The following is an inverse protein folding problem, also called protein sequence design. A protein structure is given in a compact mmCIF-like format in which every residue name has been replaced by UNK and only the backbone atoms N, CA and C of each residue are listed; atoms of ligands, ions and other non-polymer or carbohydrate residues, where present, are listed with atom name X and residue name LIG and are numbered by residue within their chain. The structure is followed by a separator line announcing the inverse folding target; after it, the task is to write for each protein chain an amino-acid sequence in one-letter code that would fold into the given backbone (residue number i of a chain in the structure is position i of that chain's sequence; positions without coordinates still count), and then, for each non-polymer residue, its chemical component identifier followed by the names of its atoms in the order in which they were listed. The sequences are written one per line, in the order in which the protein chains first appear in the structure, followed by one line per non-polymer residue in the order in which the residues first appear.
data_IF_560415425591
#
_entry.id   IF_560415425591
#
_cell.length_a   1.000
_cell.length_b   1.000
_cell.length_c   1.000
_cell.angle_alpha   90.00
_cell.angle_beta   90.00
_cell.angle_gamma   90.00
#
_symmetry.space_group_name_H-M   'P 1'
#
loop_
_entity.id
_entity.type
_entity.pdbx_description
1 polymer ?
#
# COMPACT_ATOMS: atom_id res chain seq x y z
N UNK A 1 -65.63 4.63 23.06
CA UNK A 1 -65.92 2.65 22.82
C UNK A 1 -64.34 2.86 21.95
N UNK A 2 -64.78 3.51 20.73
CA UNK A 2 -63.58 3.39 19.38
C UNK A 2 -62.11 3.93 20.34
N UNK A 3 -62.03 5.06 20.88
CA UNK A 3 -60.60 5.09 21.45
C UNK A 3 -60.26 4.10 22.39
N UNK A 4 -60.82 3.29 22.98
CA UNK A 4 -60.45 1.38 24.12
C UNK A 4 -60.53 0.79 23.00
N UNK A 5 -60.90 0.77 21.91
CA UNK A 5 -60.49 -0.38 20.68
C UNK A 5 -59.62 -0.12 20.25
N UNK A 6 -58.95 1.08 19.67
CA UNK A 6 -57.47 1.36 19.47
C UNK A 6 -56.41 1.03 20.34
N UNK A 7 -56.52 1.38 21.54
CA UNK A 7 -55.60 0.92 22.45
C UNK A 7 -55.28 -0.33 23.20
N UNK A 8 -56.44 -1.33 22.90
CA UNK A 8 -56.42 -2.43 22.56
C UNK A 8 -55.38 -3.03 22.01
N UNK A 9 -55.66 -2.58 20.48
CA UNK A 9 -55.11 -3.26 19.57
C UNK A 9 -53.58 -3.12 19.66
N UNK A 10 -53.45 -1.37 19.84
CA UNK A 10 -52.07 -0.85 20.57
C UNK A 10 -50.57 -2.03 21.17
N UNK A 11 -51.84 -2.29 22.38
CA UNK A 11 -50.81 -2.99 23.57
C UNK A 11 -51.04 -4.16 23.11
N UNK A 12 -52.19 -5.37 22.08
CA UNK A 12 -51.83 -6.59 21.93
C UNK A 12 -50.72 -6.14 20.90
N UNK A 13 -50.59 -5.55 20.04
CA UNK A 13 -49.29 -5.79 18.92
C UNK A 13 -48.26 -5.35 19.88
N UNK A 14 -47.92 -4.26 20.75
CA UNK A 14 -46.41 -4.42 21.00
C UNK A 14 -46.09 -5.54 22.19
N UNK A 15 -47.06 -6.58 23.14
CA UNK A 15 -47.31 -7.57 23.91
C UNK A 15 -46.62 -8.80 22.79
N UNK A 16 -47.25 -8.60 21.31
CA UNK A 16 -46.96 -9.91 20.51
C UNK A 16 -45.70 -9.68 19.79
N UNK A 17 -44.84 -8.33 19.78
CA UNK A 17 -43.41 -7.63 19.29
C UNK A 17 -42.37 -8.26 20.69
N UNK A 18 -43.03 -8.35 21.96
CA UNK A 18 -42.17 -8.30 22.88
C UNK A 18 -42.21 -9.69 23.36
N UNK A 19 -42.89 -10.65 22.82
CA UNK A 19 -43.27 -12.29 23.13
C UNK A 19 -42.00 -12.67 21.96
N UNK A 20 -42.03 -12.49 20.24
CA UNK A 20 -41.37 -13.03 19.95
C UNK A 20 -39.99 -12.87 19.88
N UNK A 21 -39.25 -11.40 20.38
CA UNK A 21 -38.08 -11.22 20.60
C UNK A 21 -38.32 -12.09 22.13
N UNK A 22 -38.58 -12.63 23.00
CA UNK A 22 -38.26 -13.16 23.66
C UNK A 22 -37.80 -14.62 22.96
N UNK A 23 -38.77 -15.03 22.40
CA UNK A 23 -38.79 -16.26 21.79
C UNK A 23 -37.55 -16.47 21.17
N UNK A 24 -37.16 -15.20 20.31
CA UNK A 24 -35.73 -15.24 19.68
C UNK A 24 -34.51 -15.52 20.67
N UNK A 25 -34.62 -15.07 21.36
CA UNK A 25 -33.23 -15.10 22.50
C UNK A 25 -33.28 -16.17 23.41
N UNK A 26 -34.06 -16.96 23.42
CA UNK A 26 -34.29 -18.48 24.04
C UNK A 26 -33.63 -19.59 22.70
N UNK A 27 -34.32 -19.15 21.64
CA UNK A 27 -33.62 -20.10 20.95
C UNK A 27 -31.88 -19.32 20.35
N UNK A 28 -31.84 -18.68 20.26
CA UNK A 28 -30.03 -18.14 20.22
C UNK A 28 -29.53 -18.69 21.32
N UNK A 29 -30.01 -18.67 22.96
CA UNK A 29 -29.70 -18.92 23.49
C UNK A 29 -29.45 -20.64 23.79
N UNK A 30 -30.28 -21.53 23.07
CA UNK A 30 -30.02 -23.15 23.10
C UNK A 30 -29.63 -23.20 21.84
N UNK A 31 -29.01 -22.91 20.61
CA UNK A 31 -28.31 -22.89 19.76
C UNK A 31 -26.68 -22.87 20.20
N UNK A 32 -26.08 -22.42 21.50
CA UNK A 32 -24.74 -21.84 21.95
C UNK A 32 -24.26 -23.17 22.96
N UNK A 33 -24.92 -23.58 23.40
CA UNK A 33 -24.33 -25.21 24.03
C UNK A 33 -24.03 -26.51 22.82
N UNK A 34 -23.56 -26.32 21.81
CA UNK A 34 -23.75 -27.79 20.91
C UNK A 34 -21.99 -27.85 20.66
N UNK A 35 -21.37 -28.74 21.51
CA UNK A 35 -20.41 -29.37 21.39
C UNK A 35 -19.34 -28.83 20.45
N UNK A 36 -17.64 -28.43 21.24
CA UNK A 36 -16.81 -28.21 20.88
C UNK A 36 -16.22 -30.18 20.15
N UNK A 37 -16.29 -30.33 19.06
CA UNK A 37 -15.44 -31.44 18.12
C UNK A 37 -13.95 -31.27 18.35
N UNK A 38 -13.12 -31.67 18.65
CA UNK A 38 -11.69 -31.81 18.74
C UNK A 38 -11.60 -32.42 17.70
N UNK A 39 -11.39 -31.77 16.07
CA UNK A 39 -10.67 -32.47 15.05
C UNK A 39 -9.21 -32.47 15.34
N UNK A 40 -8.77 -33.74 15.21
CA UNK A 40 -7.76 -34.21 14.83
C UNK A 40 -7.03 -34.46 13.27
N UNK A 41 -6.32 -33.34 13.21
CA UNK A 41 -5.34 -33.25 11.83
C UNK A 41 -5.00 -34.17 11.51
N UNK A 42 -5.38 -35.54 10.84
CA UNK A 42 -4.99 -36.03 9.97
C UNK A 42 -3.83 -35.79 9.05
N UNK A 43 -2.46 -35.42 9.24
CA UNK A 43 -1.62 -35.53 8.78
C UNK A 43 -1.45 -36.63 7.42
N UNK A 44 -1.55 -36.29 6.18
CA UNK A 44 -1.51 -36.85 4.89
C UNK A 44 -0.26 -37.96 4.45
N UNK A 45 -0.37 -39.19 4.27
CA UNK A 45 0.92 -40.23 4.15
C UNK A 45 1.67 -40.25 2.93
N UNK A 46 1.57 -39.13 2.02
CA UNK A 46 2.00 -39.48 0.52
C UNK A 46 3.43 -38.07 0.05
N UNK A 47 3.65 -37.89 1.60
CA UNK A 47 5.26 -37.12 0.98
C UNK A 47 6.20 -37.37 2.06
N UNK A 48 6.73 -38.86 2.37
CA UNK A 48 7.52 -39.10 2.71
C UNK A 48 8.49 -40.22 2.19
N UNK A 49 8.32 -40.44 1.15
CA UNK A 49 9.29 -40.89 0.51
C UNK A 49 10.46 -39.88 -0.94
N UNK A 50 11.80 -39.23 -0.31
CA UNK A 50 12.61 -38.85 -1.98
C UNK A 50 13.33 -38.18 -0.48
N UNK A 51 13.72 -38.32 0.64
CA UNK A 51 14.92 -37.54 1.05
C UNK A 51 15.61 -38.61 2.14
N UNK A 52 16.28 -39.42 1.50
CA UNK A 52 17.39 -40.31 2.58
C UNK A 52 18.10 -39.64 3.57
N UNK A 53 17.64 -39.92 4.98
CA UNK A 53 18.41 -39.09 5.92
C UNK A 53 18.57 -40.63 6.88
N UNK A 54 20.50 -40.72 6.49
CA UNK A 54 20.83 -41.56 7.30
C UNK A 54 20.55 -41.56 8.61
N UNK A 55 20.14 -42.52 9.90
CA UNK A 55 20.44 -42.63 11.23
C UNK A 55 21.49 -42.29 11.81
N UNK A 56 21.27 -41.37 12.68
CA UNK A 56 21.70 -41.79 14.32
C UNK A 56 22.96 -42.49 14.85
N UNK A 57 24.60 -41.75 15.04
CA UNK A 57 25.42 -42.37 16.02
C UNK A 57 25.40 -41.25 16.70
N UNK A 58 25.28 -41.05 18.52
CA UNK A 58 25.75 -40.83 19.57
C UNK A 58 26.08 -39.67 19.53
N UNK A 59 26.27 -39.19 21.36
CA UNK A 59 26.51 -37.91 21.85
C UNK A 59 28.35 -38.25 22.65
N UNK A 60 28.66 -37.05 22.79
CA UNK A 60 29.58 -36.80 23.63
C UNK A 60 31.09 -36.22 23.48
N UNK A 61 31.91 -35.40 23.73
CA UNK A 61 31.80 -34.84 25.01
C UNK A 61 31.82 -33.21 25.63
N UNK A 62 31.28 -32.60 26.54
CA UNK A 62 31.60 -31.30 27.25
C UNK A 62 32.95 -31.23 26.92
N UNK A 63 33.51 -30.17 26.59
CA UNK A 63 34.47 -29.04 26.13
C UNK A 63 34.25 -28.08 26.95
N UNK A 64 34.86 -28.08 28.30
CA UNK A 64 34.73 -26.50 29.31
C UNK A 64 36.13 -25.89 28.37
N UNK A 65 36.06 -24.43 28.29
CA UNK A 65 37.01 -23.89 27.96
C UNK A 65 37.14 -22.98 29.34
N UNK A 66 37.18 -23.36 30.54
CA UNK A 66 37.92 -22.44 31.64
C UNK A 66 38.85 -21.67 30.87
N UNK A 67 38.84 -19.86 30.71
CA UNK A 67 40.27 -19.48 30.56
C UNK A 67 40.66 -18.73 30.08
N UNK A 68 39.74 -17.61 29.31
CA UNK A 68 39.96 -16.87 28.77
C UNK A 68 40.37 -14.86 29.73
N UNK A 69 41.44 -15.15 30.31
CA UNK A 69 42.30 -14.02 31.35
C UNK A 69 42.03 -12.68 30.45
N UNK A 70 41.20 -11.93 31.00
CA UNK A 70 41.33 -10.72 30.78
C UNK A 70 42.70 -9.83 31.07
N UNK A 71 43.44 -9.82 29.83
CA UNK A 71 44.25 -8.90 29.80
C UNK A 71 43.68 -7.33 30.06
N UNK A 72 44.19 -6.64 31.09
CA UNK A 72 43.89 -5.35 31.67
C UNK A 72 44.27 -4.49 30.33
N UNK A 73 43.25 -3.65 29.85
CA UNK A 73 44.48 -2.06 29.03
C UNK A 73 45.27 -1.73 30.14
N UNK A 74 46.38 -1.67 29.71
CA UNK A 74 47.75 -0.49 30.36
C UNK A 74 46.93 0.81 29.80
N UNK A 75 46.62 1.64 31.04
CA UNK A 75 46.24 3.10 30.98
C UNK A 75 47.74 3.99 30.78
N UNK A 76 47.46 3.99 29.55
CA UNK A 76 48.58 4.70 28.85
C UNK A 76 47.80 6.02 29.43
N UNK A 77 48.57 6.96 30.45
CA UNK A 77 48.41 8.36 30.60
C UNK A 77 48.75 9.39 29.22
N UNK A 78 47.88 9.64 29.13
CA UNK A 78 47.38 10.70 27.54
C UNK A 78 47.82 11.70 28.65
N UNK A 79 49.84 12.11 28.68
CA UNK A 79 50.00 14.00 29.02
C UNK A 79 49.44 14.92 28.39
N UNK A 80 48.07 15.53 28.75
CA UNK A 80 47.43 16.46 28.81
C UNK A 80 48.49 17.58 28.17
N UNK A 81 49.01 17.81 26.92
CA UNK A 81 50.02 18.94 26.77
C UNK A 81 48.76 20.25 26.81
N UNK A 82 49.26 21.32 27.76
CA UNK A 82 48.56 22.83 27.68
C UNK A 82 48.56 23.19 26.36
N UNK A 83 47.54 23.83 25.76
CA UNK A 83 47.64 24.63 24.62
C UNK A 83 48.21 25.65 25.01
N UNK A 84 49.18 26.28 23.83
CA UNK A 84 50.14 27.53 23.80
C UNK A 84 48.90 28.53 24.00
N UNK A 85 49.24 29.45 24.27
CA UNK A 85 48.14 30.77 24.80
C UNK A 85 48.59 31.23 23.55
N UNK A 86 47.35 31.85 23.01
CA UNK A 86 47.67 32.61 21.35
C UNK A 86 47.52 32.55 20.19
N UNK A 87 47.12 31.01 20.19
CA UNK A 87 46.82 30.50 18.30
C UNK A 87 45.63 30.20 18.31
N UNK A 88 44.71 30.47 19.39
CA UNK A 88 43.47 29.68 18.76
C UNK A 88 42.11 30.82 17.87
N UNK A 89 42.47 31.51 16.59
CA UNK A 89 41.92 32.28 16.15
C UNK A 89 42.00 31.64 14.49
N UNK A 90 43.12 30.73 14.16
CA UNK A 90 43.69 30.38 12.72
C UNK A 90 43.32 29.08 12.11
N UNK A 91 42.59 28.33 12.56
CA UNK A 91 41.90 27.02 12.40
C UNK A 91 41.01 27.22 11.06
N UNK A 92 41.34 27.36 9.75
CA UNK A 92 40.51 27.75 9.18
C UNK A 92 39.44 26.05 9.33
N UNK A 93 38.51 26.25 8.61
CA UNK A 93 37.74 25.39 8.73
C UNK A 93 38.15 24.50 7.50
N UNK A 94 38.75 23.42 8.09
CA UNK A 94 39.43 22.14 7.22
C UNK A 94 38.19 21.44 6.82
N UNK A 95 37.81 21.94 5.45
CA UNK A 95 36.71 21.49 4.32
C UNK A 95 37.15 19.73 4.23
N UNK A 96 36.60 19.05 5.44
CA UNK A 96 36.53 17.49 5.18
C UNK A 96 36.38 17.17 3.52
N UNK A 97 37.71 17.17 2.89
CA UNK A 97 37.35 16.56 1.26
C UNK A 97 36.27 15.56 1.21
N UNK A 98 34.92 15.73 0.33
CA UNK A 98 33.94 14.87 0.25
C UNK A 98 34.12 13.70 0.32
N UNK A 99 33.60 13.13 1.09
CA UNK A 99 34.21 11.60 1.20
C UNK A 99 33.97 10.97 -0.11
N UNK A 100 34.75 10.14 -0.44
CA UNK A 100 35.15 9.91 -1.39
C UNK A 100 33.79 8.69 -1.86
N UNK A 101 32.43 9.32 -1.98
CA UNK A 101 31.73 7.86 -1.87
C UNK A 101 32.51 6.59 -2.91
N UNK A 102 32.64 5.74 -1.79
CA UNK A 102 32.66 4.18 -2.43
C UNK A 102 31.92 3.88 -3.88
N UNK A 103 32.63 3.98 -5.23
CA UNK A 103 32.16 3.83 -6.66
C UNK A 103 31.61 2.40 -5.58
N UNK A 104 29.73 2.22 -5.82
CA UNK A 104 29.58 0.57 -5.51
C UNK A 104 28.70 0.27 -6.51
N UNK A 105 28.61 -0.96 -7.22
CA UNK A 105 27.55 -1.39 -7.96
C UNK A 105 26.06 -0.86 -7.35
N UNK A 106 24.97 -0.72 -7.64
CA UNK A 106 23.55 -0.14 -7.10
C UNK A 106 22.33 -1.12 -7.97
N UNK A 107 21.43 -1.43 -7.32
CA UNK A 107 20.40 -2.19 -8.10
C UNK A 107 19.04 -0.74 -7.80
N UNK A 108 18.47 -0.64 -9.08
CA UNK A 108 17.46 0.31 -8.77
C UNK A 108 16.33 -0.73 -9.24
N UNK A 109 14.73 -0.23 -9.19
CA UNK A 109 13.62 -1.03 -9.49
C UNK A 109 12.75 0.58 -9.92
N UNK A 110 11.94 -0.41 -11.20
CA UNK A 110 10.80 0.62 -11.37
C UNK A 110 10.10 -0.73 -12.11
N UNK A 111 8.41 0.20 -12.05
CA UNK A 111 7.48 -0.81 -13.18
C UNK A 111 6.49 -0.17 -13.28
N UNK A 112 5.82 -0.59 -14.37
CA UNK A 112 4.66 -0.21 -14.93
C UNK A 112 3.21 -0.69 -15.74
N UNK A 113 2.47 -0.80 -15.50
CA UNK A 113 1.59 -1.23 -16.38
C UNK A 113 1.28 -0.89 -17.43
N UNK A 114 1.76 -1.96 -18.41
CA UNK A 114 1.88 -2.08 -19.74
C UNK A 114 0.73 -2.56 -20.69
N UNK A 115 -0.43 -2.03 -20.85
CA UNK A 115 -1.66 -2.77 -21.29
C UNK A 115 -2.01 -3.80 -19.85
N UNK A 116 -2.21 -5.31 -20.73
CA UNK A 116 -2.85 -6.32 -19.27
C UNK A 116 -1.46 -7.13 -18.54
N UNK A 117 -0.41 -6.24 -18.48
CA UNK A 117 0.91 -6.57 -17.87
C UNK A 117 1.64 -5.66 -16.92
N UNK A 118 1.80 -6.44 -15.71
CA UNK A 118 2.62 -5.29 -15.10
C UNK A 118 3.87 -5.36 -15.36
N UNK A 119 5.16 -4.54 -15.96
CA UNK A 119 6.22 -4.62 -16.35
C UNK A 119 7.56 -4.50 -15.06
N UNK A 120 7.80 -5.44 -14.74
CA UNK A 120 8.87 -4.92 -13.35
C UNK A 120 10.48 -4.81 -13.93
N UNK A 121 10.81 -4.01 -14.13
CA UNK A 121 12.32 -3.69 -14.21
C UNK A 121 13.39 -3.50 -13.36
N UNK A 122 14.32 -4.12 -13.17
CA UNK A 122 15.61 -4.23 -12.04
C UNK A 122 16.61 -3.47 -13.02
N UNK A 123 17.09 -2.55 -12.48
CA UNK A 123 18.57 -1.89 -12.98
C UNK A 123 19.65 -1.94 -12.48
N UNK A 124 20.89 -2.59 -12.87
CA UNK A 124 21.67 -3.07 -12.21
C UNK A 124 23.15 -1.89 -12.81
N UNK A 125 23.35 -1.34 -12.21
CA UNK A 125 24.69 -0.26 -12.45
C UNK A 125 25.73 -0.49 -11.86
N UNK A 126 26.90 -0.45 -12.86
CA UNK A 126 27.75 -0.95 -12.29
C UNK A 126 29.18 0.43 -12.04
N UNK A 127 28.87 1.19 -10.78
CA UNK A 127 29.43 2.57 -10.59
C UNK A 127 30.85 2.55 -10.34
N UNK A 128 31.44 1.34 -10.02
CA UNK A 128 32.59 0.96 -9.92
C UNK A 128 33.67 0.74 -10.77
N UNK A 129 34.84 0.86 -10.56
CA UNK A 129 36.26 0.77 -11.39
C UNK A 129 36.66 -0.12 -12.30
N UNK A 130 35.71 -1.10 -11.89
CA UNK A 130 36.30 -2.81 -12.40
C UNK A 130 34.88 -3.42 -12.61
N UNK A 131 34.79 -4.36 -13.26
CA UNK A 131 34.31 -5.15 -14.59
C UNK A 131 33.41 -5.85 -13.38
N UNK A 132 32.28 -6.51 -13.19
CA UNK A 132 31.65 -7.22 -12.33
C UNK A 132 31.18 -8.63 -13.36
N UNK A 133 31.26 -9.95 -12.85
CA UNK A 133 31.04 -11.43 -13.57
C UNK A 133 29.89 -11.80 -13.05
N UNK A 134 29.22 -12.66 -13.60
CA UNK A 134 28.36 -13.42 -13.24
C UNK A 134 26.95 -12.87 -12.53
N UNK A 135 26.72 -11.92 -13.32
CA UNK A 135 25.33 -10.95 -12.58
C UNK A 135 24.09 -11.57 -12.71
N UNK A 136 23.62 -12.12 -11.64
CA UNK A 136 22.17 -12.97 -12.19
C UNK A 136 21.57 -11.77 -11.25
N UNK A 137 20.22 -11.43 -11.59
CA UNK A 137 19.11 -11.24 -10.96
C UNK A 137 17.99 -11.68 -11.23
N UNK A 138 17.25 -11.87 -9.90
CA UNK A 138 15.91 -12.98 -9.62
C UNK A 138 15.27 -12.21 -8.33
N UNK A 139 13.87 -12.60 -8.49
CA UNK A 139 12.69 -12.16 -7.96
C UNK A 139 12.83 -12.73 -6.53
N UNK A 140 12.97 -12.10 -5.26
CA UNK A 140 13.00 -12.17 -4.06
C UNK A 140 11.31 -12.46 -3.59
N UNK A 141 10.54 -11.42 -4.00
CA UNK A 141 8.69 -12.14 -3.32
C UNK A 141 8.25 -10.63 -4.51
N UNK A 142 6.80 -11.25 -4.79
CA UNK A 142 5.81 -10.64 -5.45
C UNK A 142 4.18 -11.20 -4.91
N UNK A 143 3.38 -10.79 -4.85
CA UNK A 143 2.11 -10.96 -4.44
C UNK A 143 1.67 -12.36 -5.31
N UNK A 144 1.84 -13.53 -5.15
CA UNK A 144 1.34 -14.22 -5.77
C UNK A 144 0.00 -14.56 -6.30
N UNK A 145 -0.38 -14.29 -5.04
CA UNK A 145 -2.22 -13.60 -5.01
C UNK A 145 -3.00 -12.69 -6.19
N UNK A 146 -2.22 -11.45 -6.37
CA UNK A 146 -2.24 -10.53 -7.39
C UNK A 146 -1.70 -10.89 -8.86
N UNK A 147 -0.94 -11.42 -8.71
CA UNK A 147 -0.10 -11.73 -9.51
C UNK A 147 0.54 -12.70 -9.85
N UNK A 148 0.62 -13.62 -11.22
CA UNK A 148 0.93 -14.68 -11.79
C UNK A 148 2.41 -14.11 -12.87
N UNK A 149 3.20 -14.57 -12.48
CA UNK A 149 4.75 -14.29 -13.10
C UNK A 149 4.61 -14.66 -14.70
N UNK A 150 4.93 -14.47 -15.88
CA UNK A 150 4.59 -15.00 -17.08
C UNK A 150 5.73 -15.31 -17.68
N UNK A 151 7.36 -15.10 -17.54
CA UNK A 151 8.54 -15.26 -17.47
C UNK A 151 8.89 -17.10 -17.76
N UNK A 152 9.81 -17.40 -18.20
CA UNK A 152 10.26 -18.85 -18.07
C UNK A 152 10.74 -19.31 -17.11
N UNK A 153 11.64 -18.31 -16.73
CA UNK A 153 12.58 -18.19 -14.98
C UNK A 153 12.93 -17.09 -14.03
N UNK A 154 12.18 -17.12 -13.22
CA UNK A 154 12.39 -16.43 -12.27
C UNK A 154 13.79 -15.24 -11.56
N UNK A 155 14.89 -15.72 -12.89
CA UNK A 155 15.91 -15.29 -12.59
C UNK A 155 16.49 -14.68 -14.30
N UNK A 156 17.43 -13.99 -14.39
CA UNK A 156 18.30 -13.38 -15.34
C UNK A 156 19.88 -13.26 -15.04
N UNK A 157 20.57 -14.08 -16.13
CA UNK A 157 21.91 -13.92 -15.96
C UNK A 157 22.51 -13.50 -17.31
N UNK A 158 23.83 -12.74 -16.68
CA UNK A 158 24.31 -11.70 -17.61
C UNK A 158 25.91 -12.04 -17.25
N UNK A 159 26.51 -12.38 -18.73
CA UNK A 159 28.26 -12.72 -18.34
C UNK A 159 28.97 -11.69 -17.23
N UNK A 160 28.76 -10.56 -17.89
CA UNK A 160 29.86 -9.33 -17.31
C UNK A 160 29.03 -8.42 -17.87
N UNK A 161 29.17 -7.13 -16.83
CA UNK A 161 28.85 -5.44 -16.62
C UNK A 161 30.27 -5.03 -16.02
N UNK A 162 30.70 -3.78 -17.42
CA UNK A 162 31.39 -3.30 -17.74
C UNK A 162 31.56 -1.90 -16.45
N UNK A 163 32.77 -1.15 -16.05
CA UNK A 163 32.41 0.09 -15.38
C UNK A 163 31.84 0.98 -16.20
N UNK A 164 31.02 1.34 -15.41
CA UNK A 164 30.25 2.51 -15.60
C UNK A 164 28.63 2.26 -16.37
N UNK A 165 28.69 1.05 -17.08
CA UNK A 165 27.70 0.12 -17.67
C UNK A 165 26.33 -0.20 -17.21
N UNK A 166 25.02 -0.39 -17.23
CA UNK A 166 24.15 -1.06 -16.58
C UNK A 166 23.44 -2.31 -17.43
N UNK A 167 22.84 -3.04 -16.87
CA UNK A 167 22.10 -3.89 -17.28
C UNK A 167 20.41 -3.82 -16.74
N UNK A 168 19.65 -3.78 -17.42
CA UNK A 168 18.36 -3.67 -17.15
C UNK A 168 16.89 -4.86 -17.45
N UNK A 169 17.26 -6.35 -16.71
CA UNK A 169 16.30 -7.17 -16.73
C UNK A 169 14.73 -6.79 -16.54
N UNK A 170 13.97 -7.51 -17.21
CA UNK A 170 12.28 -7.18 -17.41
C UNK A 170 11.81 -8.60 -16.69
N UNK A 171 10.82 -8.30 -15.95
CA UNK A 171 9.77 -9.58 -15.43
C UNK A 171 8.79 -9.06 -16.02
N UNK A 172 7.90 -9.63 -16.33
CA UNK A 172 6.71 -9.46 -16.94
C UNK A 172 5.61 -10.09 -15.37
N UNK A 173 4.34 -9.60 -15.50
CA UNK A 173 3.30 -9.87 -14.65
C UNK A 173 2.44 -10.03 -15.14
N UNK A 174 1.57 -10.97 -15.30
CA UNK A 174 -0.28 -10.75 -15.23
C UNK A 174 -0.89 -11.20 -14.31
N UNK A 175 -1.90 -9.73 -14.08
CA UNK A 175 -3.08 -9.75 -12.96
C UNK A 175 -3.76 -11.02 -13.08
N UNK A 176 -4.00 -11.41 -11.83
CA UNK A 176 -4.98 -12.40 -11.92
C UNK A 176 -6.76 -11.24 -10.73
N UNK A 177 -6.29 -10.83 -10.01
CA UNK A 177 -7.19 -9.43 -9.77
C UNK A 177 -7.49 -8.71 -10.48
N UNK A 178 -8.61 -7.79 -10.60
CA UNK A 178 -8.87 -6.09 -10.75
C UNK A 178 -8.09 -5.13 -9.70
N UNK A 179 -7.67 -5.56 -8.58
CA UNK A 179 -7.00 -4.97 -7.40
C UNK A 179 -5.85 -5.24 -6.98
N UNK A 180 -5.00 -4.84 -7.57
CA UNK A 180 -3.52 -5.31 -7.38
C UNK A 180 -2.52 -4.71 -5.86
N UNK A 181 -3.10 -5.48 -4.97
CA UNK A 181 -1.56 -4.63 -3.92
C UNK A 181 -0.75 -5.54 -3.67
N UNK A 182 0.22 -5.04 -3.52
CA UNK A 182 1.76 -5.67 -3.15
C UNK A 182 2.92 -5.17 -3.22
N UNK A 183 3.94 -6.21 -2.83
CA UNK A 183 5.73 -5.32 -3.24
C UNK A 183 6.26 -6.44 -3.66
N UNK A 184 6.89 -5.90 -4.90
CA UNK A 184 7.95 -6.78 -5.13
C UNK A 184 9.33 -6.35 -5.15
N UNK A 185 10.41 -7.13 -4.80
CA UNK A 185 11.57 -7.50 -3.90
C UNK A 185 12.43 -8.09 -5.22
N UNK A 186 12.93 -7.51 -5.45
CA UNK A 186 14.74 -8.47 -6.47
C UNK A 186 15.94 -8.13 -5.94
N UNK A 187 16.52 -9.43 -5.78
CA UNK A 187 17.58 -9.96 -5.45
C UNK A 187 18.84 -9.38 -6.60
N UNK A 188 19.85 -9.15 -6.73
CA UNK A 188 21.26 -9.40 -7.87
C UNK A 188 22.67 -9.57 -6.99
N UNK A 189 22.84 -10.66 -7.60
CA UNK A 189 24.04 -11.56 -7.16
C UNK A 189 25.13 -11.13 -8.17
N UNK A 190 26.44 -10.88 -7.78
CA UNK A 190 27.19 -10.80 -8.92
C UNK A 190 29.14 -11.06 -7.84
N UNK A 191 29.60 -11.39 -8.76
CA UNK A 191 30.92 -11.58 -8.68
C UNK A 191 31.85 -10.49 -8.98
N UNK A 192 32.85 -10.08 -7.69
CA UNK A 192 33.81 -8.70 -7.98
C UNK A 192 35.13 -9.20 -8.35
N UNK A 193 36.31 -8.33 -9.63
CA UNK A 193 36.93 -8.01 -9.91
C UNK A 193 38.11 -8.97 -9.06
N UNK A 194 37.82 -9.62 -7.69
CA UNK A 194 38.82 -10.08 -6.80
C UNK A 194 38.08 -11.47 -6.61
N UNK A 195 37.28 -11.95 -7.22
CA UNK A 195 36.77 -13.37 -7.30
C UNK A 195 35.64 -13.29 -6.03
N UNK A 196 34.96 -12.54 -5.32
CA UNK A 196 33.83 -12.47 -4.38
C UNK A 196 33.07 -12.29 -4.93
N UNK A 197 32.26 -12.90 -4.20
CA UNK A 197 30.75 -12.79 -4.85
C UNK A 197 29.42 -11.74 -3.41
N UNK A 198 28.84 -11.14 -4.02
CA UNK A 198 28.15 -10.40 -3.56
C UNK A 198 26.41 -10.13 -3.46
N UNK A 199 26.02 -9.98 -2.82
CA UNK A 199 24.20 -9.98 -2.74
C UNK A 199 23.99 -8.96 -2.31
N UNK A 200 22.72 -8.36 -3.51
CA UNK A 200 22.04 -6.88 -2.65
C UNK A 200 20.65 -6.95 -3.00
N UNK A 201 20.24 -6.36 -2.42
CA UNK A 201 18.32 -6.39 -2.50
C UNK A 201 18.21 -4.91 -2.66
N UNK A 202 16.86 -4.80 -4.27
CA UNK A 202 16.46 -3.72 -4.12
C UNK A 202 15.38 -3.70 -2.92
N UNK A 203 15.36 -1.85 -3.14
CA UNK A 203 14.20 -1.55 -1.88
C UNK A 203 13.12 -2.07 -2.65
N UNK A 204 11.30 -2.34 -1.83
CA UNK A 204 10.35 -3.14 -2.72
C UNK A 204 9.62 -2.36 -2.94
N UNK A 205 9.22 -2.58 -4.55
CA UNK A 205 8.73 -1.43 -5.38
C UNK A 205 6.83 -2.04 -4.86
N UNK A 206 6.36 -1.03 -4.36
CA UNK A 206 5.34 -0.79 -4.30
C UNK A 206 4.33 -1.19 -5.10
N UNK A 207 2.83 -1.59 -5.57
CA UNK A 207 2.10 -1.76 -6.25
C UNK A 207 0.68 -1.45 -5.96
N UNK A 208 0.30 -0.48 -6.46
CA UNK A 208 -1.19 -0.13 -5.99
C UNK A 208 -1.68 0.07 -7.37
N UNK A 209 -2.13 -0.49 -7.85
CA UNK A 209 -3.21 -0.23 -9.26
C UNK A 209 -4.61 -1.02 -9.05
N UNK A 210 -5.71 -0.16 -8.47
CA UNK A 210 -6.82 -1.01 -8.59
C UNK A 210 -7.50 0.11 -9.83
N UNK A 211 -7.37 1.24 -9.95
CA UNK A 211 -8.24 1.88 -10.61
C UNK A 211 -8.17 1.75 -12.60
N UNK A 212 -6.75 1.69 -12.60
CA UNK A 212 -6.45 1.18 -14.23
C UNK A 212 -7.00 0.00 -14.38
N UNK A 213 -7.41 -1.14 -13.51
CA UNK A 213 -7.53 -2.44 -14.29
C UNK A 213 -9.69 -2.39 -14.07
N UNK A 214 -10.04 -0.72 -13.49
CA UNK A 214 -11.81 -0.75 -14.01
C UNK A 214 -12.15 -0.07 -14.86
N UNK A 215 -13.03 -0.43 -15.32
CA UNK A 215 -13.90 -0.36 -16.65
C UNK A 215 -15.39 0.34 -15.95
N UNK A 216 -15.32 1.98 -16.50
CA UNK A 216 -16.98 2.28 -16.12
C UNK A 216 -17.71 1.48 -16.61
N UNK A 217 -18.96 1.50 -16.36
CA UNK A 217 -20.32 0.63 -16.23
C UNK A 217 -21.51 1.41 -15.48
N UNK A 218 -22.26 1.60 -17.29
CA UNK A 218 -23.18 2.35 -17.26
C UNK A 218 -24.49 1.67 -16.65
N UNK A 219 -25.01 2.56 -15.52
CA UNK A 219 -26.16 2.04 -14.70
C UNK A 219 -27.36 3.25 -14.45
N UNK A 220 -28.43 2.93 -14.28
CA UNK A 220 -29.77 3.65 -13.81
C UNK A 220 -29.23 3.62 -11.85
N UNK A 221 -30.04 5.07 -11.82
CA UNK A 221 -29.72 4.82 -9.76
C UNK A 221 -30.70 3.90 -9.47
N UNK A 222 -31.60 3.79 -9.71
CA UNK A 222 -32.66 1.88 -9.01
C UNK A 222 -31.95 0.86 -9.51
N UNK A 223 -31.34 0.60 -10.18
CA UNK A 223 -30.37 -0.84 -9.96
C UNK A 223 -29.37 -0.37 -9.37
N UNK A 224 -28.10 0.29 -9.20
CA UNK A 224 -27.08 1.04 -8.60
C UNK A 224 -28.00 0.84 -7.18
N UNK A 225 -28.95 1.33 -6.47
CA UNK A 225 -29.74 1.17 -5.59
C UNK A 225 -29.58 -0.23 -5.25
N UNK A 226 -30.35 -1.04 -6.14
CA UNK A 226 -30.58 -2.42 -6.05
C UNK A 226 -29.30 -3.61 -5.43
N UNK A 227 -28.22 -2.88 -6.51
CA UNK A 227 -26.85 -3.63 -6.48
C UNK A 227 -26.14 -3.44 -5.58
N UNK A 228 -26.24 -1.74 -4.61
CA UNK A 228 -25.80 -1.82 -3.32
C UNK A 228 -26.53 -2.65 -1.93
N UNK A 229 -27.29 -3.26 -2.40
CA UNK A 229 -28.07 -4.32 -1.37
C UNK A 229 -27.79 -5.43 -1.23
N UNK A 230 -26.99 -5.56 -2.12
CA UNK A 230 -26.26 -7.32 -2.77
C UNK A 230 -24.87 -7.11 -2.10
N UNK A 231 -24.15 -6.23 -2.62
CA UNK A 231 -23.24 -6.20 -2.33
C UNK A 231 -22.38 -6.01 -0.64
N UNK A 232 -21.06 -6.78 -0.49
CA UNK A 232 -20.50 -6.36 0.55
C UNK A 232 -20.09 -5.01 0.52
N UNK A 233 -19.80 -4.66 1.56
CA UNK A 233 -19.32 -2.67 1.55
C UNK A 233 -18.06 -3.17 2.64
N UNK A 234 -17.32 -1.85 2.52
CA UNK A 234 -16.26 -1.12 3.62
C UNK A 234 -16.42 0.57 3.65
N UNK A 235 -15.85 0.96 4.61
CA UNK A 235 -16.18 2.03 4.95
C UNK A 235 -15.54 3.08 5.65
N UNK A 236 -14.96 4.10 5.20
CA UNK A 236 -13.98 5.22 5.82
C UNK A 236 -14.19 6.36 5.92
N UNK A 237 -13.75 7.07 6.74
CA UNK A 237 -14.11 8.91 7.46
C UNK A 237 -13.04 9.41 7.11
N UNK A 238 -12.79 10.14 6.52
CA UNK A 238 -11.53 11.17 6.35
C UNK A 238 -12.20 12.66 6.87
N UNK A 239 -11.50 13.27 7.55
CA UNK A 239 -11.45 14.63 7.84
C UNK A 239 -9.82 16.08 7.49
N UNK A 240 -10.62 16.42 6.48
CA UNK A 240 -9.24 17.44 5.87
C UNK A 240 -9.69 18.92 6.58
N UNK A 241 -8.75 18.99 7.13
CA UNK A 241 -8.71 20.40 7.74
C UNK A 241 -8.93 21.99 6.99
N UNK A 242 -7.99 21.46 5.56
CA UNK A 242 -7.23 22.47 5.45
C UNK A 242 -8.25 23.21 3.64
N UNK A 243 -9.19 22.39 3.47
CA UNK A 243 -10.62 22.16 2.56
C UNK A 243 -11.44 22.49 2.84
N UNK A 244 -12.56 23.55 2.14
CA UNK A 244 -14.00 23.52 2.39
C UNK A 244 -14.79 22.53 2.10
N UNK A 245 -15.80 22.07 2.45
CA UNK A 245 -16.70 21.06 1.62
C UNK A 245 -16.53 21.22 0.33
N UNK A 246 -17.13 22.51 -0.37
CA UNK A 246 -17.20 22.84 -1.81
C UNK A 246 -15.80 21.82 -2.45
N UNK A 247 -14.31 22.52 -2.21
CA UNK A 247 -13.41 22.09 -2.73
C UNK A 247 -13.35 20.38 -2.80
N UNK A 248 -13.28 19.93 -1.22
CA UNK A 248 -13.45 18.67 -1.27
C UNK A 248 -14.29 18.07 -2.20
N UNK A 249 -15.68 18.50 -2.38
CA UNK A 249 -16.74 17.98 -3.38
C UNK A 249 -16.55 17.78 -5.13
N UNK A 250 -15.98 18.96 -5.42
CA UNK A 250 -15.19 19.22 -6.64
C UNK A 250 -13.92 18.16 -7.04
N UNK A 251 -12.95 18.06 -6.02
CA UNK A 251 -11.99 17.25 -6.01
C UNK A 251 -12.70 15.83 -5.73
N UNK A 252 -13.52 15.32 -5.33
CA UNK A 252 -13.84 14.04 -5.19
C UNK A 252 -14.92 13.68 -6.37
N UNK A 253 -15.10 14.77 -7.38
CA UNK A 253 -15.47 14.55 -8.58
C UNK A 253 -14.66 14.07 -9.47
N UNK A 254 -13.88 14.68 -9.83
CA UNK A 254 -12.51 14.38 -10.26
C UNK A 254 -12.23 13.12 -10.59
N UNK A 255 -11.56 12.84 -8.87
CA UNK A 255 -11.06 11.64 -8.48
C UNK A 255 -11.93 10.45 -9.11
N UNK A 256 -13.46 10.25 -8.59
CA UNK A 256 -14.50 9.50 -9.28
C UNK A 256 -13.93 9.30 -10.58
N UNK A 257 -13.97 9.89 -11.41
CA UNK A 257 -13.92 10.18 -12.89
C UNK A 257 -12.35 9.41 -13.16
N UNK A 258 -11.46 9.97 -13.00
CA UNK A 258 -9.69 9.71 -12.86
C UNK A 258 -10.14 8.23 -12.51
N UNK A 259 -10.66 8.05 -11.44
CA UNK A 259 -10.67 6.37 -11.21
C UNK A 259 -11.52 5.54 -11.77
N UNK A 260 -12.05 5.85 -13.01
CA UNK A 260 -12.84 4.95 -14.18
C UNK A 260 -13.90 4.55 -13.73
N UNK A 261 -14.66 4.94 -12.48
CA UNK A 261 -15.79 4.91 -12.11
C UNK A 261 -17.04 5.98 -13.17
N UNK A 262 -18.01 5.38 -13.91
CA UNK A 262 -19.31 5.79 -14.16
C UNK A 262 -20.13 6.72 -13.09
N UNK A 263 -20.25 8.23 -13.44
CA UNK A 263 -20.94 8.74 -12.36
C UNK A 263 -22.54 8.51 -12.28
N UNK A 264 -23.02 7.58 -11.41
CA UNK A 264 -24.36 7.25 -11.59
C UNK A 264 -25.25 8.91 -11.20
N UNK A 265 -24.48 9.37 -9.75
CA UNK A 265 -25.63 10.31 -9.26
C UNK A 265 -24.28 11.30 -8.66
N UNK A 266 -25.04 13.09 -8.97
CA UNK A 266 -23.77 13.50 -7.86
C UNK A 266 -25.16 14.79 -7.30
N UNK A 267 -25.00 14.96 -5.90
CA UNK A 267 -25.87 16.11 -5.64
C UNK A 267 -25.22 16.42 -4.50
N UNK A 268 -25.58 17.74 -4.33
CA UNK A 268 -25.19 18.96 -3.87
C UNK A 268 -25.60 19.96 -2.85
N UNK A 269 -26.11 19.83 -1.64
CA UNK A 269 -26.66 20.68 -0.78
C UNK A 269 -26.67 21.37 0.23
N UNK A 270 -27.27 22.29 0.63
CA UNK A 270 -26.52 23.57 1.59
C UNK A 270 -27.82 23.16 2.71
N UNK A 271 -27.65 22.61 3.43
CA UNK A 271 -28.67 22.91 4.90
C UNK A 271 -28.41 23.50 6.27
N UNK A 272 -29.13 24.56 6.91
CA UNK A 272 -28.83 25.20 7.94
C UNK A 272 -27.24 25.57 8.00
N UNK A 273 -26.83 25.88 6.83
CA UNK A 273 -25.25 25.92 6.96
C UNK A 273 -24.18 25.14 7.08
N UNK A 274 -24.77 24.24 7.12
CA UNK A 274 -23.98 22.54 6.45
C UNK A 274 -24.15 22.16 5.09
N UNK A 275 -22.74 21.88 4.08
CA UNK A 275 -22.82 21.28 3.06
C UNK A 275 -22.80 19.74 3.28
N UNK A 276 -23.86 18.80 2.17
CA UNK A 276 -23.95 17.86 2.25
C UNK A 276 -23.73 17.73 0.44
N UNK A 277 -22.96 16.63 0.24
CA UNK A 277 -22.31 16.32 -1.07
C UNK A 277 -22.43 15.04 -1.13
N UNK A 278 -23.02 14.48 -2.26
CA UNK A 278 -23.09 13.18 -2.28
C UNK A 278 -22.68 12.56 -4.27
N UNK A 279 -21.60 11.71 -3.85
CA UNK A 279 -21.09 11.48 -5.20
C UNK A 279 -21.31 9.77 -5.39
N UNK A 280 -22.32 8.98 -6.53
CA UNK A 280 -22.48 7.67 -7.09
C UNK A 280 -21.66 7.46 -7.94
N UNK A 281 -20.62 6.54 -7.67
CA UNK A 281 -19.46 6.07 -8.83
C UNK A 281 -19.66 4.14 -8.71
N UNK A 282 -19.87 3.92 -10.76
CA UNK A 282 -20.11 2.41 -10.72
C UNK A 282 -19.05 2.29 -11.60
N UNK A 283 -18.97 0.76 -11.40
CA UNK A 283 -17.76 0.24 -12.63
C UNK A 283 -17.42 -1.07 -12.55
N UNK A 284 -16.91 -2.15 -13.31
CA UNK A 284 -16.76 -2.98 -13.23
C UNK A 284 -15.10 -3.26 -13.63
N UNK A 285 -14.47 -4.61 -12.51
CA UNK A 285 -13.63 -5.19 -13.10
C UNK A 285 -13.04 -5.89 -14.31
N UNK A 286 -11.99 -5.07 -15.09
CA UNK A 286 -11.58 -5.54 -16.37
C UNK A 286 -11.53 -6.77 -16.40
N UNK A 287 -10.68 -7.88 -15.40
CA UNK A 287 -10.45 -9.31 -16.03
C UNK A 287 -11.30 -10.12 -14.72
N UNK A 288 -11.54 -9.59 -13.84
CA UNK A 288 -12.88 -10.39 -13.21
C UNK A 288 -14.29 -10.72 -13.40
N UNK A 289 -15.03 -9.40 -14.50
CA UNK A 289 -16.16 -9.05 -14.90
C UNK A 289 -16.83 -8.87 -13.10
N UNK A 290 -16.12 -8.91 -12.25
CA UNK A 290 -17.15 -8.06 -10.82
C UNK A 290 -17.14 -7.00 -10.81
N UNK A 291 -18.53 -6.67 -9.96
CA UNK A 291 -19.04 -4.80 -10.38
C UNK A 291 -18.30 -4.33 -8.83
N UNK A 292 -18.04 -3.12 -8.96
CA UNK A 292 -17.92 -1.94 -7.57
C UNK A 292 -18.45 -0.71 -7.75
N UNK A 293 -19.21 -0.34 -6.78
CA UNK A 293 -19.51 0.81 -6.33
C UNK A 293 -18.95 1.57 -5.43
N UNK A 294 -19.13 2.72 -5.68
CA UNK A 294 -18.32 4.01 -4.64
C UNK A 294 -20.22 5.23 -4.13
N UNK A 295 -19.24 5.46 -3.03
CA UNK A 295 -20.25 6.46 -2.40
C UNK A 295 -19.72 7.07 -1.69
N UNK A 296 -19.20 8.41 -2.27
CA UNK A 296 -18.49 9.29 -1.55
C UNK A 296 -19.59 9.96 -0.87
N UNK A 297 -19.36 10.81 0.06
CA UNK A 297 -20.35 11.66 1.14
C UNK A 297 -19.56 12.75 1.83
N UNK A 298 -19.70 14.27 1.42
CA UNK A 298 -19.26 15.19 1.97
C UNK A 298 -19.70 15.84 2.64
N UNK A 299 -19.09 16.24 3.82
CA UNK A 299 -19.45 17.43 5.02
C UNK A 299 -19.13 18.43 5.52
N UNK A 300 -19.80 19.34 6.17
CA UNK A 300 -18.90 20.18 6.51
C UNK A 300 -19.41 21.69 6.66
N UNK A 301 -19.05 22.66 7.78
CA UNK A 301 -19.73 23.91 7.49
C UNK A 301 -19.19 24.97 5.87
N UNK A 302 -20.09 25.48 5.73
CA UNK A 302 -20.01 26.24 4.19
C UNK A 302 -19.40 27.51 4.30
N UNK A 303 -18.43 27.64 3.50
CA UNK A 303 -17.29 28.52 2.88
C UNK A 303 -16.32 28.47 4.11
N UNK A 304 -15.95 27.38 5.14
CA UNK A 304 -15.15 26.82 6.13
C UNK A 304 -14.47 25.72 5.78
N UNK A 305 -13.23 25.66 6.66
CA UNK A 305 -12.21 25.06 6.47
C UNK A 305 -12.51 23.84 7.51
N UNK A 306 -12.48 22.73 7.37
CA UNK A 306 -12.88 21.45 7.54
C UNK A 306 -13.83 20.56 7.05
N UNK A 307 -13.70 19.98 5.80
CA UNK A 307 -14.15 19.20 5.54
C UNK A 307 -14.18 17.58 6.24
N UNK A 308 -15.28 16.64 6.09
CA UNK A 308 -15.03 15.50 6.41
C UNK A 308 -15.96 14.38 5.12
N UNK A 309 -15.03 13.39 4.03
CA UNK A 309 -15.76 12.62 3.33
C UNK A 309 -15.57 11.59 4.18
N UNK A 310 -17.21 10.90 3.93
CA UNK A 310 -17.00 9.04 4.28
C UNK A 310 -16.58 8.38 2.70
N UNK A 311 -15.96 7.60 2.48
CA UNK A 311 -15.87 6.97 1.53
C UNK A 311 -16.41 5.08 1.75
N UNK A 312 -17.65 5.15 0.95
CA UNK A 312 -18.07 3.67 1.09
C UNK A 312 -17.65 2.81 -0.53
N UNK A 313 -17.53 2.04 0.20
CA UNK A 313 -17.20 1.21 -1.30
C UNK A 313 -18.38 -0.16 -0.95
N UNK A 314 -18.25 -0.69 -2.16
CA UNK A 314 -19.32 -2.14 -2.19
C UNK A 314 -18.48 -2.79 -3.06
N UNK A 315 -18.60 -4.01 -3.63
CA UNK A 315 -18.26 -4.75 -4.45
C UNK A 315 -18.96 -6.58 -4.24
N UNK A 316 -18.80 -6.88 -5.39
CA UNK A 316 -18.95 -8.45 -5.62
C UNK A 316 -17.56 -9.14 -5.07
N UNK A 317 -16.72 -8.40 -5.21
CA UNK A 317 -15.66 -9.40 -4.42
C UNK A 317 -14.84 -8.11 -3.44
N UNK A 318 -14.84 -9.03 -1.84
CA UNK A 318 -13.97 -8.70 -0.90
C UNK A 318 -12.75 -7.74 -1.38
N UNK A 319 -11.89 -8.50 -2.34
CA UNK A 319 -10.58 -8.42 -2.31
C UNK A 319 -10.70 -7.14 -3.25
N UNK A 320 -11.30 -6.80 -3.90
CA UNK A 320 -11.76 -5.24 -4.31
C UNK A 320 -12.20 -3.52 -3.29
N UNK A 321 -12.52 -4.40 -2.40
CA UNK A 321 -13.17 -3.19 -1.64
C UNK A 321 -12.18 -2.48 -0.71
N UNK A 322 -11.14 -3.04 -0.43
CA UNK A 322 -10.23 -2.34 0.80
C UNK A 322 -9.11 -1.50 0.10
N UNK A 323 -8.59 -1.97 -1.47
CA UNK A 323 -7.93 -1.36 -2.02
C UNK A 323 -8.43 0.09 -2.63
N UNK A 324 -9.30 -0.13 -3.21
CA UNK A 324 -10.62 0.70 -3.75
C UNK A 324 -10.74 2.16 -2.72
N UNK A 325 -10.83 1.36 -1.54
CA UNK A 325 -10.98 2.59 -0.12
C UNK A 325 -9.78 3.11 0.03
N UNK A 326 -8.19 2.50 -0.16
CA UNK A 326 -6.90 3.27 0.15
C UNK A 326 -6.91 3.90 -0.79
N UNK A 327 -7.18 3.71 -2.44
CA UNK A 327 -6.64 4.39 -3.23
C UNK A 327 -7.26 5.81 -3.19
N UNK A 328 -8.69 5.84 -3.55
CA UNK A 328 -9.64 6.62 -2.90
C UNK A 328 -9.15 7.68 -1.93
N UNK A 329 -8.79 7.26 -0.56
CA UNK A 329 -8.51 8.07 0.77
C UNK A 329 -7.38 8.57 0.31
N UNK A 330 -6.02 7.78 -0.57
CA UNK A 330 -4.43 8.62 -0.72
C UNK A 330 -4.71 9.40 -1.76
N UNK A 331 -6.04 9.18 -2.81
CA UNK A 331 -5.98 10.66 -3.68
C UNK A 331 -6.81 11.68 -3.54
N UNK A 332 -7.67 11.32 -2.14
CA UNK A 332 -8.79 12.26 -1.41
C UNK A 332 -7.68 13.30 -0.36
N UNK A 333 -6.80 12.61 0.09
CA UNK A 333 -5.82 13.05 1.19
C UNK A 333 -4.82 13.90 1.16
N UNK A 334 -4.27 13.37 -0.50
CA UNK A 334 -3.56 13.98 -1.20
C UNK A 334 -2.95 15.16 -1.91
N UNK A 335 -2.48 16.48 -2.01
CA UNK A 335 -2.60 17.69 -2.31
C UNK A 335 -2.42 17.06 -3.94
N UNK A 336 -2.28 17.45 -5.06
CA UNK A 336 -2.97 17.17 -6.61
C UNK A 336 -2.63 18.37 -7.04
N UNK A 337 -1.29 17.85 -8.29
CA UNK A 337 -1.91 18.99 -9.43
C UNK A 337 -2.81 19.16 -10.26
N UNK A 338 -3.59 20.62 -10.29
CA UNK A 338 -4.51 20.67 -10.68
C UNK A 338 -4.76 20.27 -12.32
N UNK A 339 -3.45 19.89 -12.88
CA UNK A 339 -3.58 19.73 -14.37
C UNK A 339 -3.09 18.06 -15.09
N UNK A 340 -2.21 17.98 -13.75
CA UNK A 340 -1.94 16.62 -14.05
C UNK A 340 -2.15 15.05 -12.91
N UNK A 341 -2.59 15.61 -12.05
CA UNK A 341 -3.52 15.16 -10.66
C UNK A 341 -1.79 13.93 -10.54
N UNK A 342 -0.62 14.83 -10.55
CA UNK A 342 0.50 14.43 -9.38
C UNK A 342 0.59 14.66 -8.48
N UNK A 343 1.05 14.16 -7.50
CA UNK A 343 1.22 14.60 -5.87
C UNK A 343 2.13 15.48 -5.77
N UNK A 344 1.95 16.81 -5.00
CA UNK A 344 2.65 17.55 -4.74
C UNK A 344 3.60 17.32 -3.46
N UNK A 345 4.89 17.74 -3.25
CA UNK A 345 5.48 17.25 -2.88
C UNK A 345 5.05 18.12 -0.89
N UNK A 346 5.48 17.56 0.28
CA UNK A 346 5.19 18.44 1.43
C UNK A 346 5.27 20.28 1.28
N UNK A 347 6.74 20.41 0.81
CA UNK A 347 7.21 21.65 0.42
C UNK A 347 6.43 22.65 -0.53
N UNK A 348 5.90 21.90 -1.48
CA UNK A 348 5.24 22.47 -2.66
C UNK A 348 3.78 22.98 -2.07
N UNK A 349 2.90 22.02 -1.22
CA UNK A 349 2.01 22.28 -0.14
C UNK A 349 2.19 23.09 0.75
N UNK A 350 3.36 23.54 1.62
CA UNK A 350 3.38 24.32 2.31
C UNK A 350 3.73 25.61 1.69
N UNK A 351 4.30 26.03 0.95
CA UNK A 351 4.26 27.25 -0.31
C UNK A 351 3.06 27.66 -0.72
N UNK A 352 2.06 26.68 -1.22
CA UNK A 352 0.79 27.30 -1.40
C UNK A 352 -0.03 27.32 -0.48
N UNK A 353 0.36 26.98 0.51
CA UNK A 353 -0.67 27.19 2.20
C UNK A 353 -0.25 29.10 2.42
N UNK A 354 1.13 29.45 2.13
CA UNK A 354 1.36 30.63 2.12
C UNK A 354 1.12 31.58 1.00
N UNK A 355 0.74 31.18 0.35
CA UNK A 355 -0.03 31.88 -1.02
C UNK A 355 1.20 31.72 -2.34
N UNK A 356 2.19 31.32 -2.21
CA UNK A 356 3.09 31.67 -3.22
C UNK A 356 2.89 30.55 -4.31
N UNK A 357 3.47 30.75 -5.53
CA UNK A 357 3.07 30.09 -6.85
C UNK A 357 4.20 29.06 -6.94
N UNK A 358 4.18 27.48 -7.03
CA UNK A 358 4.75 26.52 -6.85
C UNK A 358 4.53 25.89 -8.24
N UNK A 359 5.79 25.19 -8.98
CA UNK A 359 5.80 24.61 -9.76
C UNK A 359 5.60 22.78 -9.85
N UNK A 360 4.63 22.55 -10.79
CA UNK A 360 4.41 20.91 -10.58
C UNK A 360 5.65 20.29 -10.57
N UNK A 361 6.31 19.41 -9.95
CA UNK A 361 7.56 18.59 -10.56
C UNK A 361 7.29 17.59 -11.83
N UNK A 362 5.94 17.17 -11.87
CA UNK A 362 6.13 16.63 -12.75
C UNK A 362 5.47 17.12 -14.44
N UNK A 363 4.57 18.13 -14.20
CA UNK A 363 4.05 18.98 -15.66
C UNK A 363 4.61 19.67 -16.02
N UNK A 364 5.38 20.62 -15.03
CA UNK A 364 6.14 22.25 -15.01
C UNK A 364 4.90 23.07 -15.03
N UNK A 365 3.78 22.63 -14.59
CA UNK A 365 2.70 24.57 -14.39
C UNK A 365 2.88 25.05 -13.30
N UNK A 366 2.74 25.55 -13.46
CA UNK A 366 2.57 26.81 -12.35
C UNK A 366 1.00 26.71 -11.46
N UNK A 367 1.50 26.76 -10.53
CA UNK A 367 0.12 26.35 -9.35
C UNK A 367 -0.12 27.89 -8.83
N UNK A 368 -0.51 28.84 -8.65
CA UNK A 368 -0.77 29.44 -7.69
C UNK A 368 -2.61 29.32 -6.98
N UNK A 369 -2.69 30.05 -5.59
CA UNK A 369 -4.23 29.54 -5.05
C UNK A 369 -4.83 31.28 -5.48
#
# INVERSE_FOLDING_TARGET
MLLMLQFAESLLNSFLVFVFLLLACIAIGLGCTGGGSKQEETISRSVRREIGIPSDKRPSPIMSWRGLQSERPLRRTVRTTRPIPGVAHAIRKVHKPPSISEKKVKALRGGEFVGNRMRFKVKVVNESPYMITDVIVYLLSFPKDALRFAGEGDDCKFSKIEPGCFRSPTFDFLPTQDCVRGEIVAGVSYIDMTGKAHTLSTEPFVIRSVCDLLIPDQVTPEDFASRLKTHEHGEIVIKVKEWTPEEMFEKALRITDESNFFEVSSEFDTKDGVVFGKISGFAKGKYTGKSVAVQLSVTGPSGAKGASCTIRVSGEDQAMILPAIDDLKERLSAWLCPMCASPLTLENVADLRDGKVVRCPFCSVTIGR
#
